data_IF_510642350812
#
_entry.id   IF_510642350812
#
_cell.length_a   1.000
_cell.length_b   1.000
_cell.length_c   1.000
_cell.angle_alpha   90.00
_cell.angle_beta   90.00
_cell.angle_gamma   90.00
#
_symmetry.space_group_name_H-M   'P 1'
#
loop_
_entity.id
_entity.type
_entity.pdbx_description
1 polymer ?
#
# COMPACT_ATOMS: atom_id res chain seq x y z
N UNK A 1 16.24 22.64 -9.39
CA UNK A 1 15.93 21.77 -8.47
C UNK A 1 15.38 22.08 -6.78
N UNK A 2 14.53 21.62 -7.11
CA UNK A 2 13.29 21.93 -5.81
C UNK A 2 13.81 20.79 -4.41
N UNK A 3 13.93 21.36 -3.35
CA UNK A 3 13.92 20.52 -2.33
C UNK A 3 12.45 20.57 -1.65
N UNK A 4 12.73 19.34 -0.96
CA UNK A 4 11.21 18.92 -0.82
C UNK A 4 11.44 18.72 0.65
N UNK A 5 10.58 18.93 1.36
CA UNK A 5 10.61 19.18 3.23
C UNK A 5 10.48 17.18 3.43
N UNK A 6 11.71 17.07 4.79
CA UNK A 6 11.66 15.53 5.39
C UNK A 6 10.32 15.48 6.02
N UNK A 7 9.35 16.43 6.07
CA UNK A 7 8.13 16.13 6.90
C UNK A 7 7.29 15.37 5.94
N UNK A 8 7.10 15.40 4.26
CA UNK A 8 6.21 14.46 3.91
C UNK A 8 6.79 13.39 3.81
N UNK A 9 7.93 12.80 4.35
CA UNK A 9 7.85 11.27 4.51
C UNK A 9 8.03 10.77 3.69
N UNK A 10 8.64 10.91 2.34
CA UNK A 10 8.75 10.32 1.05
C UNK A 10 10.38 9.42 0.83
N UNK A 11 9.76 7.98 0.89
CA UNK A 11 10.89 7.29 0.78
C UNK A 11 11.57 7.78 -0.47
N UNK A 12 13.16 6.50 0.33
CA UNK A 12 14.19 6.95 -1.37
C UNK A 12 13.78 6.37 -2.37
N UNK A 13 13.74 6.89 -3.80
CA UNK A 13 13.94 6.45 -5.10
C UNK A 13 12.43 6.00 -5.53
N UNK A 14 11.74 6.92 -4.76
CA UNK A 14 10.33 6.47 -5.09
C UNK A 14 9.51 7.69 -6.60
N UNK A 15 9.12 6.81 -7.44
CA UNK A 15 8.87 7.88 -9.25
C UNK A 15 7.47 8.50 -8.80
N UNK A 16 6.95 9.82 -9.56
CA UNK A 16 6.39 10.77 -9.17
C UNK A 16 5.76 10.77 -10.61
N UNK A 17 4.68 10.70 -10.90
CA UNK A 17 4.03 11.53 -12.05
C UNK A 17 3.61 12.93 -12.28
N UNK A 18 4.36 13.76 -12.68
CA UNK A 18 3.31 15.60 -12.09
C UNK A 18 2.63 15.52 -13.19
N UNK A 19 1.65 16.15 -12.30
CA UNK A 19 0.44 16.45 -13.52
C UNK A 19 0.07 18.76 -13.08
N UNK A 20 -0.78 18.94 -13.85
CA UNK A 20 -0.42 20.43 -13.77
C UNK A 20 -2.40 21.13 -14.11
N UNK A 21 -3.20 21.25 -12.58
CA UNK A 21 -3.96 21.61 -12.61
C UNK A 21 -4.03 23.34 -13.89
N UNK A 22 -5.09 23.51 -13.65
CA UNK A 22 -5.52 24.83 -14.67
C UNK A 22 -5.09 26.24 -13.70
N UNK A 23 -5.22 25.81 -11.89
CA UNK A 23 -4.68 27.30 -11.32
C UNK A 23 -3.15 27.53 -11.62
N UNK A 24 -2.58 26.43 -12.11
CA UNK A 24 -1.05 26.89 -12.11
C UNK A 24 -0.30 25.65 -11.30
N UNK A 25 -1.04 25.05 -10.32
CA UNK A 25 -0.18 24.08 -9.21
C UNK A 25 0.24 22.76 -10.00
N UNK A 26 1.07 22.62 -9.54
CA UNK A 26 1.69 20.73 -10.01
C UNK A 26 1.28 20.05 -8.83
N UNK A 27 0.97 18.97 -9.12
CA UNK A 27 0.77 17.86 -7.92
C UNK A 27 2.02 17.22 -8.58
N UNK A 28 2.38 15.94 -7.27
CA UNK A 28 3.49 14.74 -7.50
C UNK A 28 2.26 13.68 -7.33
N UNK A 29 1.79 12.92 -8.01
CA UNK A 29 0.96 11.50 -7.72
C UNK A 29 2.32 10.73 -7.92
N UNK A 30 2.38 9.49 -7.00
CA UNK A 30 3.31 8.18 -6.91
C UNK A 30 3.09 7.33 -7.79
N UNK A 31 3.50 7.30 -9.16
CA UNK A 31 3.62 6.26 -10.23
C UNK A 31 3.25 4.84 -10.03
N UNK A 32 3.77 4.19 -8.51
CA UNK A 32 3.56 2.88 -8.12
C UNK A 32 2.49 2.96 -7.02
N UNK A 33 1.14 3.11 -7.18
CA UNK A 33 -0.11 3.13 -6.33
C UNK A 33 -0.24 2.55 -5.73
N UNK A 34 0.38 0.92 -5.72
CA UNK A 34 -0.03 -0.25 -4.88
C UNK A 34 1.19 -1.43 -5.19
N UNK A 35 1.46 -1.87 -3.86
CA UNK A 35 2.43 -3.27 -3.90
C UNK A 35 1.43 -4.36 -3.52
N UNK A 36 0.26 -4.02 -3.39
CA UNK A 36 -0.86 -5.02 -3.82
C UNK A 36 -1.48 -4.54 -4.81
N UNK A 37 -1.71 -5.31 -5.78
CA UNK A 37 -2.42 -5.50 -6.94
C UNK A 37 -3.69 -6.13 -6.43
N UNK A 38 -4.89 -4.72 -6.08
CA UNK A 38 -6.28 -5.96 -5.69
C UNK A 38 -6.81 -6.36 -6.75
N UNK A 39 -6.40 -7.93 -7.00
CA UNK A 39 -6.83 -8.43 -7.71
C UNK A 39 -8.15 -9.02 -7.28
N UNK A 40 -9.31 -9.25 -7.93
CA UNK A 40 -10.78 -9.23 -7.43
C UNK A 40 -11.02 -10.43 -7.33
N UNK A 41 -10.39 -11.14 -8.43
CA UNK A 41 -9.80 -12.79 -8.84
C UNK A 41 -9.18 -13.74 -8.08
N UNK A 42 -8.22 -12.73 -7.14
CA UNK A 42 -6.96 -13.30 -6.57
C UNK A 42 -7.76 -14.52 -5.60
N UNK A 43 -7.60 -15.54 -5.53
CA UNK A 43 -8.49 -16.63 -4.63
C UNK A 43 -7.14 -16.93 -3.93
N UNK A 44 -6.80 -15.94 -2.55
CA UNK A 44 -6.33 -16.37 -1.47
C UNK A 44 -6.36 -17.41 -0.62
N UNK A 45 -7.18 -18.10 -0.40
CA UNK A 45 -7.87 -19.50 0.31
C UNK A 45 -6.67 -20.50 -0.72
N UNK A 46 -7.01 -20.06 -2.36
CA UNK A 46 -6.46 -21.86 -2.96
C UNK A 46 -5.38 -20.86 -2.75
N UNK A 47 -4.96 -19.88 -2.45
CA UNK A 47 -2.89 -19.92 -2.99
C UNK A 47 -2.19 -20.04 -1.09
N UNK A 48 -3.15 -20.27 -0.51
CA UNK A 48 -2.53 -20.34 1.04
C UNK A 48 -2.63 -22.01 1.31
N UNK A 49 -3.53 -23.01 0.13
CA UNK A 49 -3.52 -24.32 0.43
C UNK A 49 -2.55 -24.73 -0.88
N UNK A 50 -1.98 -24.06 -2.03
CA UNK A 50 -1.22 -24.42 -3.03
C UNK A 50 0.49 -24.04 -1.81
N UNK A 51 0.19 -22.99 -1.66
CA UNK A 51 1.55 -23.03 -0.64
C UNK A 51 2.19 -23.64 0.67
N UNK A 52 1.02 -24.17 1.10
CA UNK A 52 1.34 -25.25 2.59
C UNK A 52 1.11 -24.31 4.03
N UNK A 53 0.40 -22.70 4.03
CA UNK A 53 0.48 -22.39 4.47
C UNK A 53 -0.01 -22.70 5.89
N UNK A 54 -0.54 -22.79 6.63
CA UNK A 54 -1.32 -23.15 7.89
C UNK A 54 -1.80 -22.17 8.27
N UNK A 55 -3.53 -21.91 8.47
CA UNK A 55 -4.04 -21.19 8.74
C UNK A 55 -4.17 -21.32 10.14
N UNK A 56 -3.95 -20.16 11.21
CA UNK A 56 -4.10 -20.16 12.25
C UNK A 56 -5.64 -20.96 13.22
N UNK A 57 -6.55 -20.76 12.04
CA UNK A 57 -7.74 -21.42 12.12
C UNK A 57 -8.76 -20.54 13.18
N UNK A 58 -9.21 -20.87 14.21
CA UNK A 58 -10.28 -20.61 15.28
C UNK A 58 -9.73 -19.43 15.86
N UNK A 59 -10.60 -17.95 15.75
CA UNK A 59 -10.30 -17.35 16.84
C UNK A 59 -9.87 -17.19 17.94
N UNK A 60 -9.36 -17.29 19.19
CA UNK A 60 -9.11 -17.64 20.63
C UNK A 60 -9.62 -16.10 21.18
N UNK A 61 -9.84 -15.11 20.37
CA UNK A 61 -10.60 -14.41 21.57
C UNK A 61 -9.34 -13.10 22.05
N UNK A 62 -8.11 -13.66 21.20
CA UNK A 62 -7.42 -12.23 21.66
C UNK A 62 -6.27 -11.57 20.43
N UNK A 63 -7.52 -11.41 19.71
CA UNK A 63 -6.91 -10.88 18.42
C UNK A 63 -6.81 -9.01 18.37
N UNK A 64 -7.97 -8.93 19.15
CA UNK A 64 -7.94 -7.55 19.44
C UNK A 64 -6.99 -6.83 20.31
N UNK A 65 -5.71 -7.07 20.17
CA UNK A 65 -4.59 -6.59 20.70
C UNK A 65 -4.70 -4.88 20.63
N UNK A 66 -5.04 -4.19 19.55
CA UNK A 66 -4.96 -2.92 19.39
C UNK A 66 -6.20 -2.16 19.82
N UNK A 67 -7.19 -2.28 20.76
CA UNK A 67 -7.81 -1.47 21.56
C UNK A 67 -7.23 -1.04 23.08
N UNK A 68 -6.42 -0.12 22.57
CA UNK A 68 -6.07 0.97 23.91
C UNK A 68 -6.33 2.52 23.46
#
# INVERSE_FOLDING_TARGET
>A
MVTIPASFNIGENVEFEPIKDENGVISLLPVRHNIYTAESNYDLRKAMEEENIGDNGTPVGREDIWND
#
